data_IF_495993738432
#
_entry.id   IF_495993738432
#
_cell.length_a   1.000
_cell.length_b   1.000
_cell.length_c   1.000
_cell.angle_alpha   90.00
_cell.angle_beta   90.00
_cell.angle_gamma   90.00
#
_symmetry.space_group_name_H-M   'P 1'
#
loop_
_entity.id
_entity.type
_entity.pdbx_description
1 polymer ?
#
# COMPACT_ATOMS: atom_id res chain seq x y z
N UNK A 1 18.92 -13.44 -5.80
CA UNK A 1 18.49 -12.34 -6.41
C UNK A 1 17.54 -12.19 -5.94
N UNK A 2 17.60 -10.84 -4.83
CA UNK A 2 16.41 -10.21 -4.54
C UNK A 2 15.33 -9.91 -5.27
N UNK A 3 13.89 -10.47 -4.83
CA UNK A 3 12.98 -9.73 -6.51
C UNK A 3 12.88 -8.14 -5.65
N UNK A 4 13.07 -7.31 -7.13
CA UNK A 4 13.14 -6.18 -7.34
C UNK A 4 11.29 -5.35 -6.95
N UNK A 5 10.34 -6.49 -6.37
CA UNK A 5 9.65 -5.87 -5.99
C UNK A 5 9.44 -5.72 -4.19
N UNK A 6 10.11 -6.94 -3.54
CA UNK A 6 10.51 -6.52 -2.58
C UNK A 6 11.20 -5.20 -1.46
N UNK A 7 12.60 -5.28 -2.33
CA UNK A 7 13.17 -4.26 -2.24
C UNK A 7 12.49 -2.59 -2.49
N UNK A 8 11.47 -2.52 -3.42
CA UNK A 8 10.94 -1.42 -3.64
C UNK A 8 10.33 -1.43 -2.47
N UNK A 9 9.39 -2.66 -1.81
CA UNK A 9 8.49 -2.06 -1.00
C UNK A 9 9.02 -1.95 0.06
N UNK A 10 9.99 -2.40 0.85
CA UNK A 10 11.46 -2.38 2.19
C UNK A 10 11.64 -0.85 2.32
N UNK A 11 12.63 -0.65 1.04
CA UNK A 11 12.48 1.07 0.64
C UNK A 11 11.27 1.98 0.89
N UNK A 12 10.45 2.32 0.42
CA UNK A 12 9.35 2.67 0.33
C UNK A 12 8.55 3.00 1.66
N UNK A 13 8.89 1.56 2.83
CA UNK A 13 8.73 1.46 4.20
C UNK A 13 9.46 2.26 4.96
N UNK A 14 11.39 1.88 4.91
CA UNK A 14 11.99 3.21 5.00
C UNK A 14 11.25 4.59 5.34
N UNK A 15 10.62 4.81 3.97
CA UNK A 15 10.75 6.32 3.82
C UNK A 15 9.54 6.68 4.24
N UNK A 16 8.49 5.92 4.17
CA UNK A 16 7.15 6.48 5.19
C UNK A 16 7.69 6.19 6.73
N UNK A 17 8.69 5.84 7.35
CA UNK A 17 8.83 6.13 8.72
C UNK A 17 9.06 7.08 8.81
N UNK A 18 10.23 7.79 8.04
CA UNK A 18 11.01 9.02 8.69
C UNK A 18 9.77 10.12 7.49
N UNK A 19 8.81 9.61 7.11
CA UNK A 19 8.04 11.18 6.11
C UNK A 19 7.35 11.94 7.82
N UNK A 20 7.86 12.92 8.00
CA UNK A 20 6.36 13.58 8.84
C UNK A 20 5.23 14.40 8.76
N UNK A 21 4.78 13.71 7.03
CA UNK A 21 3.44 13.59 6.79
C UNK A 21 2.24 12.57 6.47
N UNK A 22 3.09 11.08 6.57
CA UNK A 22 3.07 10.03 6.67
C UNK A 22 2.00 9.57 8.11
N UNK A 23 0.61 9.50 8.10
CA UNK A 23 0.71 9.04 9.37
C UNK A 23 0.98 7.52 10.12
N UNK A 24 1.11 7.13 11.40
CA UNK A 24 1.35 5.37 11.89
C UNK A 24 0.07 4.93 11.54
N UNK A 25 -1.03 5.01 10.90
CA UNK A 25 -1.93 4.34 10.54
C UNK A 25 -1.54 3.95 8.81
N UNK A 26 -1.11 4.84 8.25
CA UNK A 26 -0.59 4.84 6.47
C UNK A 26 0.64 3.73 6.41
N UNK A 27 1.30 4.14 7.80
CA UNK A 27 2.77 2.82 7.74
C UNK A 27 2.51 1.69 7.73
N UNK A 28 1.33 1.43 8.79
CA UNK A 28 1.13 -0.09 8.85
C UNK A 28 0.42 -0.19 7.61
N UNK A 29 -0.78 0.59 6.87
CA UNK A 29 -0.87 -0.25 5.59
C UNK A 29 -0.17 -0.09 5.08
N UNK A 30 0.62 0.56 4.66
CA UNK A 30 1.64 0.20 3.81
C UNK A 30 3.11 -1.13 3.65
N UNK A 31 2.91 -1.14 5.43
CA UNK A 31 3.67 -2.61 5.55
C UNK A 31 2.37 -3.62 5.60
N UNK A 32 1.45 -4.19 5.71
CA UNK A 32 0.70 -5.22 5.42
C UNK A 32 0.46 -5.10 3.56
N UNK A 33 0.42 -4.06 3.01
CA UNK A 33 0.90 -4.05 1.67
C UNK A 33 1.95 -4.73 1.08
N UNK A 34 3.29 -4.40 1.61
CA UNK A 34 4.49 -4.87 1.17
C UNK A 34 4.65 -6.31 1.45
N UNK A 35 3.50 -6.98 2.05
CA UNK A 35 3.52 -8.89 2.37
C UNK A 35 2.98 -9.28 1.18
N UNK A 36 2.25 -8.03 0.19
CA UNK A 36 1.64 -8.77 -0.88
C UNK A 36 2.13 -8.46 -1.88
N UNK A 37 3.32 -7.47 -2.21
CA UNK A 37 4.05 -7.50 -3.62
C UNK A 37 4.60 -8.84 -4.36
N UNK A 38 4.83 -9.47 -3.82
CA UNK A 38 4.87 -10.93 -4.49
C UNK A 38 3.71 -11.95 -5.12
N UNK A 39 2.64 -11.47 -4.37
CA UNK A 39 1.32 -12.23 -4.65
C UNK A 39 1.19 -12.55 -6.02
N UNK A 40 0.49 -13.44 -6.36
CA UNK A 40 -0.15 -13.59 -7.92
C UNK A 40 -1.42 -12.82 -7.82
N UNK A 41 -2.38 -12.33 -7.15
CA UNK A 41 -3.54 -11.93 -6.88
C UNK A 41 -3.23 -10.52 -5.81
N UNK A 42 -4.10 -9.51 -6.18
CA UNK A 42 -4.36 -8.09 -5.45
C UNK A 42 -5.10 -8.65 -3.74
N UNK A 43 -4.32 -8.22 -2.82
CA UNK A 43 -5.32 -8.92 -1.57
C UNK A 43 -6.42 -8.24 -1.36
N UNK A 44 -7.67 -8.58 -0.48
CA UNK A 44 -8.72 -8.33 -0.09
C UNK A 44 -8.43 -7.74 0.65
N UNK A 45 -9.33 -5.98 1.04
CA UNK A 45 -9.32 -4.85 1.35
C UNK A 45 -9.30 -5.72 2.95
N UNK A 46 -10.56 -6.07 3.23
CA UNK A 46 -10.52 -7.13 4.83
C UNK A 46 -9.57 -7.46 5.25
N UNK A 47 -8.35 -8.07 4.08
CA UNK A 47 -7.46 -8.90 4.60
C UNK A 47 -6.38 -7.99 5.05
N UNK A 48 -6.36 -6.53 4.49
CA UNK A 48 -5.61 -5.18 4.66
C UNK A 48 -5.86 -4.82 6.13
N UNK A 49 -6.99 -4.67 6.20
CA UNK A 49 -7.51 -4.30 7.43
C UNK A 49 -7.17 -4.82 8.43
N UNK A 50 -7.44 -6.45 8.40
CA UNK A 50 -7.21 -6.87 9.51
C UNK A 50 -6.25 -7.01 10.26
N UNK A 51 -5.22 -6.72 8.90
CA UNK A 51 -3.40 -6.97 9.37
C UNK A 51 -2.93 -5.91 9.83
N UNK A 52 -3.36 -4.65 9.07
CA UNK A 52 -3.46 -3.24 9.92
C UNK A 52 -4.42 -3.40 11.38
N UNK A 53 -4.91 -4.16 11.63
CA UNK A 53 -5.52 -3.90 12.80
C UNK A 53 -6.37 -2.77 13.06
N UNK A 54 -6.80 -2.12 11.68
CA UNK A 54 -7.76 -0.73 11.52
C UNK A 54 -9.15 -1.11 11.21
N UNK A 55 -10.22 -0.20 11.39
CA UNK A 55 -11.40 -0.46 10.52
C UNK A 55 -11.05 0.18 9.25
N UNK A 56 -12.45 -0.31 9.10
CA UNK A 56 -12.75 0.07 7.20
C UNK A 56 -12.38 1.75 6.98
N UNK A 57 -12.94 2.55 7.91
CA UNK A 57 -12.96 3.63 7.83
C UNK A 57 -11.35 4.53 7.89
N UNK A 58 -10.72 4.08 8.87
CA UNK A 58 -9.11 4.00 8.97
C UNK A 58 -8.42 3.75 7.87
N UNK A 59 -8.70 2.56 7.49
CA UNK A 59 -7.93 2.14 6.06
C UNK A 59 -8.28 2.91 4.72
N UNK A 60 -9.13 3.29 4.75
CA UNK A 60 -9.80 4.05 3.41
C UNK A 60 -9.23 5.46 3.64
N UNK A 61 -9.20 5.89 5.04
CA UNK A 61 -8.32 7.06 5.03
C UNK A 61 -6.76 6.95 4.58
N UNK A 62 -6.61 5.98 5.05
CA UNK A 62 -4.95 5.69 5.30
C UNK A 62 -4.46 5.35 3.59
N UNK A 63 -5.23 4.81 2.74
CA UNK A 63 -5.08 4.17 1.77
C UNK A 63 -5.03 5.83 0.50
N UNK A 64 -5.85 6.89 0.77
CA UNK A 64 -6.24 8.02 0.71
C UNK A 64 -4.86 8.71 0.14
N UNK A 65 -4.11 8.79 1.95
CA UNK A 65 -3.21 9.47 2.25
C UNK A 65 -1.56 9.11 1.66
N UNK A 66 -1.90 7.45 1.39
CA UNK A 66 -0.70 6.86 0.77
C UNK A 66 -0.78 6.92 -0.90
N UNK A 67 -2.31 7.36 -1.32
CA UNK A 67 -2.37 7.31 -3.14
C UNK A 67 -1.68 9.11 -3.03
N UNK A 68 -2.39 10.16 -2.06
CA UNK A 68 -1.95 11.08 -2.24
C UNK A 68 -0.37 11.56 -1.99
N UNK A 69 0.06 11.00 -1.14
CA UNK A 69 1.65 11.08 -1.10
C UNK A 69 2.26 10.51 -2.30
N UNK A 70 1.95 9.39 -3.03
CA UNK A 70 2.37 8.91 -4.13
C UNK A 70 2.62 7.37 -4.02
N UNK A 71 3.11 7.05 -2.59
CA UNK A 71 3.45 5.74 -2.37
C UNK A 71 2.55 4.86 -2.45
N UNK A 72 1.48 4.48 -2.81
CA UNK A 72 0.54 3.48 -3.29
C UNK A 72 0.71 3.10 -5.22
N UNK A 73 0.91 4.28 -5.82
CA UNK A 73 1.21 4.83 -7.09
C UNK A 73 3.20 3.97 -7.13
N UNK A 74 4.23 4.20 -6.26
CA UNK A 74 5.04 3.73 -6.65
C UNK A 74 5.26 2.08 -6.12
N UNK A 75 4.55 2.02 -5.50
CA UNK A 75 4.54 0.59 -4.81
C UNK A 75 3.52 -0.19 -5.75
N UNK A 76 2.66 0.45 -6.36
CA UNK A 76 2.57 -0.57 -7.67
C UNK A 76 2.70 -0.56 -9.00
N UNK A 77 3.90 0.75 -9.39
CA UNK A 77 4.94 0.00 -10.45
C UNK A 77 6.06 -1.23 -10.41
N UNK A 78 5.77 -1.78 -8.98
CA UNK A 78 6.50 -2.55 -8.77
C UNK A 78 5.95 -3.94 -8.39
N UNK A 79 4.90 -3.83 -7.98
CA UNK A 79 4.25 -5.12 -7.66
C UNK A 79 2.58 -5.04 -8.94
N UNK A 80 2.74 -5.72 -9.64
CA UNK A 80 1.26 -6.03 -10.50
C UNK A 80 0.13 -6.12 -10.01
N UNK A 81 -0.09 -6.81 -8.70
CA UNK A 81 -1.60 -6.96 -7.77
C UNK A 81 -1.97 -5.81 -7.49
N UNK A 82 -0.99 -5.27 -7.04
CA UNK A 82 -1.36 -3.57 -5.64
C UNK A 82 -1.77 -2.92 -7.23
N UNK A 83 -1.00 -2.94 -8.32
CA UNK A 83 -1.86 -1.95 -9.91
C UNK A 83 -3.17 -2.00 -10.05
N UNK A 84 -3.49 -2.71 -9.47
CA UNK A 84 -5.31 -3.67 -9.94
C UNK A 84 -5.72 -2.97 -9.08
N UNK A 85 -5.09 -3.59 -7.91
CA UNK A 85 -5.91 -2.83 -6.21
C UNK A 85 -6.22 -1.41 -6.23
N UNK A 86 -4.97 -0.66 -6.62
CA UNK A 86 -5.12 0.87 -6.92
C UNK A 86 -5.83 1.46 -7.98
N UNK A 87 -6.26 0.71 -8.87
CA UNK A 87 -6.86 0.77 -9.91
C UNK A 87 -8.44 0.91 -9.97
N UNK A 88 -8.67 -0.42 -8.88
CA UNK A 88 -10.03 -0.57 -8.00
C UNK A 88 -10.37 0.26 -7.18
N UNK A 89 -9.61 1.04 -6.79
CA UNK A 89 -9.82 1.82 -5.59
C UNK A 89 -10.30 3.42 -5.86
N UNK A 90 -9.75 4.18 -6.90
CA UNK A 90 -8.83 5.14 -7.24
C UNK A 90 -9.45 5.01 -8.83
N UNK A 91 -9.62 4.41 -9.51
CA UNK A 91 -9.60 4.06 -10.99
C UNK A 91 -11.25 4.50 -11.65
N UNK A 92 -11.97 5.52 -11.05
CA UNK A 92 -12.85 5.66 -11.80
C UNK A 92 -12.80 7.38 -11.41
N UNK A 93 -12.22 7.87 -12.07
CA UNK A 93 -12.54 9.62 -13.13
C UNK A 93 -12.73 9.37 -14.40
N UNK A 94 -13.57 9.47 -14.61
CA UNK A 94 -14.02 9.48 -16.57
C UNK A 94 -13.81 10.77 -17.14
#
# INVERSE_FOLDING_TARGET
>A
MFAAPVYAAERLLVEAIHDEHVSVDAVVVLDALAEHVTAAEAPALEVVAEDAQLTCAELTAALGDLDDLGYLQELAEHAPPLSALRASLFGTAA
#
